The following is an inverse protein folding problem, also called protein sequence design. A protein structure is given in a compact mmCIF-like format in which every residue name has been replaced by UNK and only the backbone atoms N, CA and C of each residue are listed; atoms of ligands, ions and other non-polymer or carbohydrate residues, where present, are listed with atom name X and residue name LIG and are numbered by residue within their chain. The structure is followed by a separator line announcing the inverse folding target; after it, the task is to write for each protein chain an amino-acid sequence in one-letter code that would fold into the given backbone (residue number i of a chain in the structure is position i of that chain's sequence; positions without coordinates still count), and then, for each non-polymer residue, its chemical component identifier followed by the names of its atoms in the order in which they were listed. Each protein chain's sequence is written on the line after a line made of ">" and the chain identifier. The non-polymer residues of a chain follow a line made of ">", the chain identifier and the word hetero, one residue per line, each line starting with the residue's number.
data_IF_339926979932
#
_entry.id   IF_339926979932
#
_cell.length_a   1.000
_cell.length_b   1.000
_cell.length_c   1.000
_cell.angle_alpha   90.00
_cell.angle_beta   90.00
_cell.angle_gamma   90.00
#
_symmetry.space_group_name_H-M   'P 1'
#
loop_
_entity.id
_entity.type
_entity.pdbx_description
1 polymer ?
#
# COMPACT_ATOMS: atom_id res chain seq x y z
N UNK A 1 -11.88 0.41 -12.63
CA UNK A 1 -12.97 1.92 -12.08
C UNK A 1 -14.13 1.48 -11.28
N UNK A 2 -15.17 -0.12 -11.86
CA UNK A 2 -15.97 -0.72 -11.02
C UNK A 2 -15.63 -1.77 -10.24
N UNK A 3 -14.48 -2.14 -9.93
CA UNK A 3 -13.54 -2.80 -8.47
C UNK A 3 -12.92 -1.60 -7.60
N UNK A 4 -12.63 -0.59 -7.82
CA UNK A 4 -12.54 0.38 -7.20
C UNK A 4 -13.79 0.97 -6.13
N UNK A 5 -14.67 1.21 -6.75
CA UNK A 5 -15.33 1.43 -6.32
C UNK A 5 -16.32 0.59 -5.13
N UNK A 6 -16.33 -0.80 -5.32
CA UNK A 6 -16.67 -1.63 -5.17
C UNK A 6 -15.80 -2.46 -3.37
N UNK A 7 -14.28 -2.22 -3.95
CA UNK A 7 -13.34 -2.46 -2.66
C UNK A 7 -13.79 -1.18 -1.55
N UNK A 8 -13.51 0.56 -2.05
CA UNK A 8 -13.87 1.53 -1.57
C UNK A 8 -15.58 1.78 -0.69
N UNK A 9 -16.14 0.80 -1.34
CA UNK A 9 -17.83 0.88 -0.34
C UNK A 9 -17.75 -0.21 0.75
N UNK A 10 -16.90 -1.51 0.55
CA UNK A 10 -17.00 -2.65 1.14
C UNK A 10 -16.15 -2.19 2.36
N UNK A 11 -14.98 -1.50 2.27
CA UNK A 11 -14.23 -0.95 3.64
C UNK A 11 -14.54 0.22 3.97
N UNK A 12 -15.68 0.86 3.82
CA UNK A 12 -16.39 2.09 4.50
C UNK A 12 -17.43 1.61 4.91
N UNK A 13 -18.02 0.16 4.64
CA UNK A 13 -19.05 0.02 5.34
C UNK A 13 -18.96 -0.35 6.69
N UNK A 14 -17.78 -1.62 6.48
CA UNK A 14 -17.31 -2.24 7.50
C UNK A 14 -16.76 -1.29 8.61
N UNK A 15 -15.80 -0.29 8.01
CA UNK A 15 -14.85 0.48 8.89
C UNK A 15 -15.60 2.10 9.43
N UNK A 16 -17.08 2.52 8.83
CA UNK A 16 -17.51 3.57 8.57
C UNK A 16 -16.65 4.88 8.69
N UNK A 17 -15.71 4.53 7.70
CA UNK A 17 -14.11 5.41 7.43
C UNK A 17 -14.77 5.93 6.04
N UNK A 18 -13.62 7.00 5.76
CA UNK A 18 -13.22 7.27 4.73
C UNK A 18 -12.61 6.42 3.86
N UNK A 19 -13.06 5.48 2.81
CA UNK A 19 -11.53 4.91 2.04
C UNK A 19 -11.09 5.47 0.83
N UNK A 20 -9.67 5.79 1.34
CA UNK A 20 -9.10 7.10 -0.41
C UNK A 20 -8.67 5.21 -1.01
N UNK A 21 -9.18 5.51 -2.07
CA UNK A 21 -8.06 4.46 -3.74
C UNK A 21 -8.71 5.57 -4.95
N UNK A 22 -7.81 5.60 -5.85
CA UNK A 22 -8.12 5.96 -7.26
C UNK A 22 -7.89 4.95 -8.52
N UNK A 23 -7.93 4.88 -8.96
CA UNK A 23 -8.07 4.10 -10.63
C UNK A 23 -7.41 4.19 -11.80
N UNK A 24 -6.73 3.32 -12.45
CA UNK A 24 -6.48 3.72 -13.88
C UNK A 24 -7.86 3.74 -14.85
N UNK A 25 -8.65 3.43 -14.50
CA UNK A 25 -9.82 3.59 -15.13
C UNK A 25 -10.06 3.71 -17.00
N UNK A 26 -9.53 1.61 -16.98
CA UNK A 26 -10.01 0.71 -17.87
C UNK A 26 -10.92 1.35 -19.20
N UNK A 27 -11.03 0.96 -20.26
CA UNK A 27 -12.00 1.13 -20.83
C UNK A 27 -11.67 0.15 -22.07
N UNK A 28 -12.97 -0.01 -23.16
CA UNK A 28 -12.34 -1.36 -23.85
C UNK A 28 -11.40 -0.90 -24.40
N UNK A 29 -10.62 0.13 -25.08
CA UNK A 29 -9.82 0.44 -25.70
C UNK A 29 -8.53 -0.06 -24.81
N UNK A 30 -8.24 0.02 -23.75
CA UNK A 30 -6.95 -1.03 -22.68
C UNK A 30 -6.99 -2.30 -22.99
N UNK A 31 -8.24 -3.05 -22.91
CA UNK A 31 -8.03 -4.57 -23.20
C UNK A 31 -7.22 -4.91 -24.76
N UNK A 32 -7.18 -3.79 -25.77
CA UNK A 32 -6.68 -3.59 -27.18
C UNK A 32 -4.93 -3.28 -26.62
N UNK A 33 -4.31 -2.22 -25.95
CA UNK A 33 -3.27 -1.04 -26.19
C UNK A 33 -2.91 -1.81 -25.06
N UNK A 34 -3.10 -2.29 -23.71
CA UNK A 34 -2.71 -2.52 -22.77
C UNK A 34 -2.70 -1.06 -21.74
N UNK A 35 -2.68 -0.82 -20.59
CA UNK A 35 -2.68 -0.09 -19.10
C UNK A 35 -2.21 0.79 -19.24
N UNK A 36 -0.63 0.67 -19.85
CA UNK A 36 0.34 1.64 -19.67
C UNK A 36 -0.03 2.93 -19.70
N UNK A 37 -1.01 3.31 -20.81
CA UNK A 37 -0.69 5.07 -20.81
C UNK A 37 -2.01 5.76 -20.10
N UNK A 38 -2.73 4.66 -19.16
CA UNK A 38 -3.93 4.58 -17.97
C UNK A 38 -3.03 4.55 -16.88
N UNK A 39 -2.51 4.04 -16.60
CA UNK A 39 -1.74 4.39 -15.52
C UNK A 39 -0.46 5.28 -15.38
N UNK A 40 0.20 6.20 -16.22
CA UNK A 40 0.68 6.96 -16.46
C UNK A 40 -0.06 8.27 -16.01
N UNK A 41 -1.12 8.37 -17.04
CA UNK A 41 -2.20 9.70 -16.50
C UNK A 41 -2.55 9.75 -15.29
N UNK A 42 -2.96 8.16 -14.45
CA UNK A 42 -3.40 8.10 -12.92
C UNK A 42 -2.44 8.73 -12.24
N UNK A 43 -1.23 7.90 -12.52
CA UNK A 43 -0.10 8.72 -11.41
C UNK A 43 0.48 10.24 -11.45
N UNK A 44 0.16 10.71 -12.87
CA UNK A 44 0.19 12.31 -12.90
C UNK A 44 -0.87 12.94 -12.23
N UNK A 45 -2.13 12.47 -12.13
CA UNK A 45 -3.41 13.13 -11.83
C UNK A 45 -3.31 13.18 -10.34
N UNK A 46 -2.99 11.93 -9.37
CA UNK A 46 -2.82 11.70 -8.62
C UNK A 46 -1.50 12.43 -7.77
N UNK A 47 -0.66 12.61 -8.27
CA UNK A 47 0.27 13.30 -7.38
C UNK A 47 0.43 14.75 -7.59
N UNK A 48 -0.03 15.36 -8.86
CA UNK A 48 -0.63 16.84 -8.82
C UNK A 48 -2.07 17.26 -7.96
N UNK A 49 -3.01 16.60 -8.06
CA UNK A 49 -4.24 16.85 -7.35
C UNK A 49 -4.35 15.96 -5.51
N UNK A 50 -3.60 15.08 -5.27
CA UNK A 50 -3.46 14.50 -3.54
C UNK A 50 -2.45 14.34 -3.30
N UNK A 51 -1.07 14.72 -4.12
CA UNK A 51 -0.25 14.79 -3.47
C UNK A 51 0.51 14.06 -1.94
N UNK A 52 0.33 12.32 -2.56
CA UNK A 52 0.62 11.42 -1.36
C UNK A 52 1.88 11.40 -1.89
N UNK A 53 3.14 10.91 -0.68
CA UNK A 53 3.76 10.34 -0.68
C UNK A 53 4.91 9.29 -1.29
N UNK A 54 3.41 8.38 -1.65
CA UNK A 54 3.29 7.00 -2.06
C UNK A 54 2.33 6.29 -2.41
N UNK A 55 2.40 6.14 -3.80
CA UNK A 55 1.09 5.62 -4.04
C UNK A 55 1.55 3.88 -4.11
N UNK A 56 0.89 3.04 -3.55
CA UNK A 56 0.52 1.45 -4.09
C UNK A 56 -0.45 0.78 -4.93
N UNK A 57 0.44 0.67 -6.03
CA UNK A 57 -0.74 0.18 -7.10
C UNK A 57 -1.17 -1.44 -7.14
N UNK A 58 -1.80 -1.73 -6.61
CA UNK A 58 -2.55 -3.32 -7.34
C UNK A 58 -3.59 -3.57 -8.38
N UNK A 59 -3.59 -4.55 -8.81
CA UNK A 59 -4.56 -5.23 -10.03
C UNK A 59 -4.94 -5.36 -10.25
N UNK A 60 -6.08 -5.64 -11.21
CA UNK A 60 -7.37 -6.60 -10.85
C UNK A 60 -7.45 -7.61 -12.27
N UNK A 61 -8.35 -8.57 -11.69
CA UNK A 61 -8.16 -9.94 -12.95
C UNK A 61 -8.54 -9.27 -14.57
N UNK A 62 -8.56 -8.20 -15.06
CA UNK A 62 -8.66 -7.47 -16.19
C UNK A 62 -7.24 -7.40 -16.27
N UNK A 63 -6.44 -6.69 -15.51
CA UNK A 63 -5.09 -5.69 -15.93
C UNK A 63 -4.34 -7.43 -15.91
N UNK A 64 -4.42 -8.08 -15.00
CA UNK A 64 -3.69 -9.37 -14.99
C UNK A 64 -3.97 -10.28 -16.01
N UNK A 65 -5.27 -10.57 -16.79
CA UNK A 65 -5.58 -11.33 -17.85
C UNK A 65 -4.94 -10.57 -19.29
N UNK A 66 -5.29 -9.62 -19.09
CA UNK A 66 -4.10 -8.35 -20.54
C UNK A 66 -2.52 -8.72 -20.04
N UNK A 67 -2.09 -9.00 -18.72
CA UNK A 67 -0.92 -8.93 -19.01
C UNK A 67 0.30 -8.05 -18.75
N UNK A 68 -0.59 -7.10 -18.22
CA UNK A 68 -0.07 -5.64 -18.03
C UNK A 68 1.51 -5.53 -17.34
N UNK A 69 2.89 -5.22 -17.85
CA UNK A 69 3.86 -4.95 -17.15
C UNK A 69 4.17 -3.84 -16.06
N UNK A 70 3.40 -3.82 -15.21
CA UNK A 70 3.83 -2.57 -14.08
C UNK A 70 4.84 -2.54 -14.00
N UNK A 71 6.16 -2.68 -13.52
CA UNK A 71 7.27 -2.62 -13.38
C UNK A 71 7.83 -1.50 -14.81
N UNK A 72 7.79 -2.21 -16.09
CA UNK A 72 7.91 -1.29 -17.15
C UNK A 72 6.93 0.11 -17.14
N UNK A 73 5.78 0.32 -17.12
CA UNK A 73 5.09 1.27 -17.37
C UNK A 73 5.30 2.52 -15.83
N UNK A 74 5.96 1.84 -14.54
CA UNK A 74 6.55 2.61 -13.27
C UNK A 74 7.90 3.06 -13.70
N UNK A 75 8.14 2.29 -14.46
CA UNK A 75 9.89 2.78 -15.05
C UNK A 75 9.41 4.11 -15.86
N UNK A 76 8.76 3.78 -16.87
CA UNK A 76 8.36 5.05 -17.83
C UNK A 76 7.88 5.64 -17.45
N UNK A 77 7.06 5.63 -16.28
CA UNK A 77 6.20 6.85 -15.95
C UNK A 77 7.47 7.73 -14.88
N UNK A 78 8.20 7.32 -14.31
CA UNK A 78 9.49 8.14 -13.70
C UNK A 78 10.01 8.65 -15.12
N UNK A 79 10.16 8.10 -15.83
CA UNK A 79 11.25 8.99 -16.90
C UNK A 79 10.24 9.87 -17.24
N UNK A 80 9.40 9.94 -17.56
CA UNK A 80 8.38 11.24 -17.96
C UNK A 80 8.57 11.84 -17.15
N UNK A 81 8.69 12.03 -15.65
CA UNK A 81 8.65 13.01 -14.95
C UNK A 81 6.94 12.78 -14.11
N UNK A 82 6.60 11.95 -14.85
CA UNK A 82 5.00 11.64 -13.94
C UNK A 82 4.56 11.16 -12.20
N UNK A 83 6.21 10.42 -11.84
CA UNK A 83 6.71 10.33 -10.66
C UNK A 83 7.72 11.55 -10.30
N UNK A 84 6.91 12.22 -8.98
CA UNK A 84 7.97 13.42 -9.25
C UNK A 84 9.04 12.78 -8.16
N UNK A 85 10.25 13.82 -8.00
CA UNK A 85 11.58 13.09 -7.26
C UNK A 85 10.88 13.05 -5.69
N UNK A 86 11.54 11.95 -5.04
CA UNK A 86 11.38 11.48 -3.90
C UNK A 86 9.54 11.05 -3.26
N UNK A 87 9.20 10.97 -4.30
CA UNK A 87 7.66 10.47 -4.65
C UNK A 87 8.07 8.91 -4.76
N UNK A 88 7.43 8.13 -4.45
CA UNK A 88 6.79 6.61 -4.33
C UNK A 88 6.19 5.80 -5.11
N UNK A 89 6.61 4.85 -5.71
CA UNK A 89 5.59 4.14 -6.33
C UNK A 89 6.25 2.62 -6.29
N UNK A 90 5.06 1.91 -5.81
CA UNK A 90 5.25 0.36 -5.53
C UNK A 90 4.05 0.09 -6.15
N UNK A 91 4.38 -1.64 -6.29
CA UNK A 91 2.79 -2.52 -7.14
C UNK A 91 2.96 -3.96 -6.47
N UNK A 92 1.96 -4.60 -6.46
CA UNK A 92 1.54 -6.12 -6.47
C UNK A 92 1.07 -6.39 -7.45
N UNK A 93 1.08 -7.54 -8.24
CA UNK A 93 0.27 -8.18 -9.23
C UNK A 93 -0.84 -9.18 -7.88
N UNK A 94 -2.08 -8.62 -7.97
CA UNK A 94 -3.10 -9.33 -7.27
C UNK A 94 -4.35 -9.89 -8.24
N UNK A 95 -4.01 -10.71 -9.15
CA UNK A 95 -5.01 -11.33 -9.75
C UNK A 95 -6.11 -12.33 -8.80
N UNK A 96 -7.42 -11.70 -9.26
CA UNK A 96 -8.45 -12.18 -8.13
C UNK A 96 -8.57 -13.40 -8.75
N UNK A 97 -8.52 -13.98 -9.27
CA UNK A 97 -8.48 -15.70 -9.59
C UNK A 97 -8.00 -16.29 -8.70
N UNK A 98 -7.09 -15.81 -8.09
CA UNK A 98 -6.33 -16.49 -7.22
C UNK A 98 -6.52 -16.12 -5.79
N UNK A 99 -6.87 -17.51 -4.97
CA UNK A 99 -6.87 -17.27 -3.27
C UNK A 99 -8.27 -16.11 -2.78
N UNK A 100 -7.65 -15.00 -2.13
CA UNK A 100 -8.39 -14.43 -1.72
C UNK A 100 -8.13 -13.10 -1.47
N UNK A 101 -8.46 -11.99 -0.67
CA UNK A 101 -8.42 -10.76 -0.33
C UNK A 101 -7.19 -10.79 0.70
N UNK A 102 -6.81 -11.85 1.61
CA UNK A 102 -5.70 -12.37 2.16
C UNK A 102 -4.61 -12.27 1.55
N UNK A 103 -4.95 -13.57 0.13
CA UNK A 103 -3.31 -13.58 -0.86
C UNK A 103 -3.12 -12.14 -1.05
N UNK A 104 -4.46 -11.35 -1.59
CA UNK A 104 -4.19 -9.53 -1.84
C UNK A 104 -3.06 -8.76 -1.10
N UNK A 105 -3.23 -9.04 -0.11
CA UNK A 105 -3.08 -8.71 1.57
C UNK A 105 -1.54 -8.98 1.82
N UNK A 106 -1.13 -10.18 1.47
CA UNK A 106 0.25 -10.53 1.17
C UNK A 106 0.95 -10.05 0.20
N UNK A 107 0.19 -10.11 -0.80
CA UNK A 107 1.14 -10.22 -1.86
C UNK A 107 1.18 -8.13 -1.79
N UNK A 108 0.64 -7.25 -1.46
CA UNK A 108 0.71 -5.99 -0.99
C UNK A 108 1.96 -5.39 -0.12
N UNK A 109 2.02 -6.40 1.06
CA UNK A 109 2.86 -6.63 2.05
C UNK A 109 4.29 -6.64 1.61
N UNK A 110 4.50 -7.90 1.18
CA UNK A 110 5.39 -8.29 0.15
C UNK A 110 6.26 -7.08 -1.04
N UNK A 111 5.40 -6.44 -1.36
CA UNK A 111 5.73 -5.30 -2.41
C UNK A 111 6.45 -4.45 -1.31
N UNK A 112 5.87 -4.20 -0.27
CA UNK A 112 6.03 -2.79 0.89
C UNK A 112 7.94 -3.48 0.67
N UNK A 113 8.30 -4.60 1.12
CA UNK A 113 9.42 -4.81 1.61
C UNK A 113 10.23 -4.77 0.03
N UNK A 114 9.38 -5.80 -1.04
CA UNK A 114 10.38 -5.31 -1.93
C UNK A 114 10.86 -4.21 -2.72
N UNK A 115 9.85 -3.17 -2.39
CA UNK A 115 10.23 -1.53 -3.14
C UNK A 115 11.14 -0.81 -2.08
N UNK A 116 11.27 -1.23 -0.47
CA UNK A 116 11.46 0.13 0.05
C UNK A 116 12.17 -0.55 1.37
N UNK A 117 12.39 -2.02 1.50
CA UNK A 117 12.85 -2.36 2.62
C UNK A 117 14.96 -2.40 2.20
N UNK A 118 15.48 -1.60 3.10
CA UNK A 118 16.89 -1.66 2.20
C UNK A 118 17.78 -1.92 3.33
N UNK A 119 18.80 -2.80 3.33
CA UNK A 119 19.75 -3.61 4.26
C UNK A 119 21.19 -2.43 4.21
N UNK A 120 21.40 -2.09 5.08
CA UNK A 120 22.49 -1.60 5.99
C UNK A 120 23.83 -2.05 6.50
N UNK A 121 24.42 -1.42 6.47
CA UNK A 121 25.67 -2.18 7.48
C UNK A 121 25.57 -2.11 9.03
N UNK A 122 24.24 -0.75 9.57
CA UNK A 122 23.94 -0.37 10.63
C UNK A 122 22.25 -0.91 11.01
N UNK A 123 22.74 -2.38 12.01
CA UNK A 123 21.58 -3.07 12.60
C UNK A 123 20.48 -1.64 13.43
N UNK A 124 19.38 -1.56 13.12
CA UNK A 124 18.95 -0.88 13.98
C UNK A 124 17.92 -1.63 15.42
N UNK A 125 18.45 -2.41 15.40
CA UNK A 125 17.93 -3.54 16.72
C UNK A 125 16.38 -3.58 16.99
N UNK A 126 15.45 -3.50 16.04
CA UNK A 126 14.53 -3.96 16.26
C UNK A 126 13.83 -4.39 15.76
N UNK A 127 12.57 -5.47 16.31
CA UNK A 127 11.75 -6.22 15.83
C UNK A 127 10.94 -6.25 14.40
N UNK A 128 10.78 -6.72 13.15
CA UNK A 128 9.89 -6.64 12.21
C UNK A 128 8.68 -7.31 12.87
N UNK A 129 7.32 -6.41 12.48
CA UNK A 129 6.02 -7.38 12.99
C UNK A 129 4.83 -7.28 12.04
N UNK A 130 4.63 -8.13 10.89
CA UNK A 130 3.90 -8.77 10.47
C UNK A 130 2.28 -8.43 11.03
N UNK A 131 1.34 -8.00 10.90
CA UNK A 131 0.16 -8.13 11.75
C UNK A 131 -0.89 -9.43 11.36
N UNK A 132 -0.82 -9.36 9.90
CA UNK A 132 -1.60 -10.27 9.53
C UNK A 132 -3.05 -9.38 9.17
N UNK A 133 -3.83 -10.03 8.22
CA UNK A 133 -5.01 -9.07 7.91
C UNK A 133 -5.46 -9.28 9.29
N UNK A 134 -5.80 -8.05 9.78
CA UNK A 134 -5.99 -7.85 10.87
C UNK A 134 -6.87 -6.58 11.06
N UNK A 135 -7.40 -6.06 12.69
CA UNK A 135 -8.17 -5.35 12.62
C UNK A 135 -7.34 -3.92 13.06
N UNK A 136 -7.42 -2.53 13.00
CA UNK A 136 -6.70 -1.51 13.53
C UNK A 136 -6.59 -2.15 15.44
N UNK A 137 -7.51 -2.36 15.69
CA UNK A 137 -7.71 -2.64 17.56
C UNK A 137 -6.62 -3.60 17.89
N UNK A 138 -6.29 -4.73 16.94
CA UNK A 138 -5.24 -5.31 17.43
C UNK A 138 -4.45 -5.58 16.75
N UNK A 139 -4.05 -4.43 15.92
CA UNK A 139 -2.47 -4.02 15.82
C UNK A 139 -2.12 -2.72 16.56
N UNK A 140 -2.95 -2.03 17.39
CA UNK A 140 -2.42 -1.61 18.62
C UNK A 140 -2.35 -2.61 19.40
N UNK A 141 -3.23 -3.50 19.81
CA UNK A 141 -2.60 -4.61 21.07
C UNK A 141 -1.20 -5.61 20.64
N UNK A 142 -1.05 -5.22 19.37
CA UNK A 142 0.08 -5.68 19.22
C UNK A 142 1.22 -5.00 19.25
N UNK A 143 1.39 -3.82 19.55
CA UNK A 143 1.78 -2.54 19.55
C UNK A 143 2.36 -2.68 20.69
N UNK A 144 1.09 -2.36 21.83
CA UNK A 144 1.13 -2.15 23.27
C UNK A 144 1.76 -3.32 23.71
N UNK A 145 1.83 -4.32 23.50
CA UNK A 145 2.36 -5.64 23.91
C UNK A 145 3.72 -6.12 23.74
N UNK A 146 4.20 -5.53 22.58
CA UNK A 146 5.30 -5.58 22.40
C UNK A 146 6.35 -4.20 22.92
N UNK A 147 5.86 -3.24 23.12
CA UNK A 147 6.04 -1.62 24.03
C UNK A 147 6.39 -2.46 25.03
N UNK A 148 4.86 -3.17 26.09
CA UNK A 148 5.71 -3.43 27.61
C UNK A 148 6.43 -5.28 27.58
N UNK A 149 6.99 -5.27 26.84
CA UNK A 149 8.01 -6.00 26.77
C UNK A 149 9.50 -5.32 26.64
N UNK A 150 9.34 -4.16 26.38
CA UNK A 150 10.19 -3.48 26.07
C UNK A 150 11.21 -3.84 25.09
N UNK A 151 10.83 -3.99 23.88
CA UNK A 151 11.09 -4.53 22.49
C UNK A 151 10.53 -3.48 21.57
N UNK A 152 11.85 -2.79 20.61
CA UNK A 152 11.48 -1.86 19.39
C UNK A 152 11.52 -2.75 18.50
N UNK A 153 10.03 -2.04 17.56
CA UNK A 153 9.22 -2.81 16.94
C UNK A 153 8.70 -1.83 15.46
N UNK A 154 9.05 -2.52 14.18
CA UNK A 154 8.41 -1.73 13.17
C UNK A 154 7.12 -2.51 12.65
N UNK A 155 5.78 -2.09 12.75
CA UNK A 155 5.01 -3.00 12.56
C UNK A 155 4.56 -2.33 10.96
N UNK A 156 4.51 -3.39 10.26
CA UNK A 156 4.11 -2.99 8.91
C UNK A 156 2.90 -4.07 8.46
N UNK A 157 1.98 -3.88 7.57
CA UNK A 157 1.08 -2.78 7.37
C UNK A 157 0.44 -2.37 8.97
N UNK A 158 0.99 -1.17 9.13
CA UNK A 158 -0.50 -0.67 10.07
C UNK A 158 -1.74 -0.07 9.78
N UNK A 159 -2.69 -0.47 9.83
CA UNK A 159 -4.26 0.84 9.64
C UNK A 159 -4.64 1.14 10.78
N UNK A 160 -3.84 1.16 12.32
CA UNK A 160 -4.20 1.77 13.27
C UNK A 160 -4.01 3.66 13.02
N UNK A 161 -4.83 4.69 13.45
CA UNK A 161 -4.86 5.90 13.24
C UNK A 161 -5.53 6.30 11.28
N UNK A 162 -5.80 5.53 10.85
CA UNK A 162 -5.98 5.47 9.63
C UNK A 162 -7.65 4.99 9.33
N UNK A 163 -8.22 3.56 9.88
CA UNK A 163 -9.34 3.53 9.36
C UNK A 163 -10.51 3.12 10.95
N UNK A 164 -9.63 4.11 11.94
CA UNK A 164 -10.56 4.07 13.19
C UNK A 164 -10.06 5.78 13.23
N UNK A 165 -10.23 6.61 12.81
CA UNK A 165 -10.02 7.83 12.58
C UNK A 165 -10.58 8.98 14.03
N UNK A 166 -10.16 10.32 14.40
CA UNK A 166 -10.98 10.70 15.70
C UNK A 166 -11.46 11.57 14.31
N UNK A 167 -12.89 12.18 15.06
CA UNK A 167 -14.14 13.28 14.74
C UNK A 167 -13.45 14.46 15.05
N UNK A 168 -12.68 15.36 14.16
CA UNK A 168 -11.88 16.52 14.64
C UNK A 168 -12.70 17.71 13.86
N UNK A 169 -13.53 17.33 12.97
CA UNK A 169 -14.28 18.68 12.46
C UNK A 169 -13.78 18.90 10.81
N UNK A 170 -12.22 18.32 10.86
CA UNK A 170 -11.46 18.74 9.15
C UNK A 170 -10.87 17.16 8.83
N UNK A 171 -11.24 17.04 7.43
CA UNK A 171 -11.70 15.94 6.64
C UNK A 171 -9.67 15.81 6.74
N UNK A 172 -9.05 14.77 6.72
CA UNK A 172 -7.41 14.59 6.50
C UNK A 172 -7.85 13.28 5.72
N UNK A 173 -7.35 13.58 3.98
CA UNK A 173 -7.03 12.39 3.48
C UNK A 173 -6.09 11.76 3.83
N UNK A 174 -5.16 11.92 4.40
CA UNK A 174 -3.93 10.92 4.76
C UNK A 174 -3.84 10.96 6.68
N UNK A 175 -4.70 10.31 7.00
CA UNK A 175 -4.54 10.38 8.41
C UNK A 175 -3.65 10.21 9.09
N UNK A 176 -3.36 10.43 10.01
CA UNK A 176 -1.83 10.48 11.04
C UNK A 176 -1.37 8.97 11.36
N UNK A 177 -2.14 7.80 11.04
CA UNK A 177 -2.03 6.56 11.46
C UNK A 177 -0.87 6.06 10.14
N UNK A 178 -0.49 4.62 10.41
CA UNK A 178 0.48 3.96 9.18
C UNK A 178 1.79 4.33 9.35
N UNK A 179 2.65 3.01 8.90
CA UNK A 179 3.68 3.23 9.06
C UNK A 179 4.79 4.05 8.07
N UNK A 180 5.65 4.64 9.05
CA UNK A 180 6.42 5.18 8.16
C UNK A 180 7.61 5.25 6.86
N UNK A 181 7.30 5.51 5.90
CA UNK A 181 8.39 5.46 4.57
C UNK A 181 9.51 5.51 5.21
N UNK A 182 10.37 5.74 5.94
CA UNK A 182 11.74 5.75 6.19
C UNK A 182 11.65 4.33 7.37
N UNK A 183 11.01 4.17 8.41
CA UNK A 183 10.77 3.03 8.70
C UNK A 183 10.89 1.65 7.89
N UNK A 184 9.86 1.50 6.79
CA UNK A 184 9.66 0.46 6.01
C UNK A 184 10.99 0.93 5.61
N UNK A 185 11.78 1.52 4.72
CA UNK A 185 13.17 1.37 4.41
C UNK A 185 14.12 0.51 5.32
N UNK A 186 13.61 1.00 7.24
CA UNK A 186 15.10 0.63 7.39
C UNK A 186 14.41 -0.73 8.15
N UNK A 187 13.37 -1.39 7.83
CA UNK A 187 13.34 -3.09 7.92
C UNK A 187 14.30 -3.60 7.77
N UNK A 188 14.89 -3.51 6.19
CA UNK A 188 16.19 -4.24 6.33
C UNK A 188 17.11 -4.25 7.16
N UNK A 189 17.00 -3.40 7.82
CA UNK A 189 17.97 -3.29 9.38
C UNK A 189 17.83 -3.87 10.57
N UNK A 190 16.56 -4.77 10.38
CA UNK A 190 15.95 -5.35 12.01
C UNK A 190 16.52 -7.06 12.02
N UNK A 191 16.25 -7.29 13.40
CA UNK A 191 17.02 -8.42 13.98
C UNK A 191 16.59 -9.65 13.11
N UNK A 192 14.79 -9.57 13.41
CA UNK A 192 14.40 -10.48 12.95
C UNK A 192 13.10 -10.19 12.16
N UNK A 193 12.01 -10.94 11.67
CA UNK A 193 10.71 -10.43 11.34
C UNK A 193 9.39 -11.82 11.98
N UNK A 194 8.94 -10.98 12.52
CA UNK A 194 7.70 -12.15 12.65
C UNK A 194 6.39 -11.86 11.97
N UNK A 195 5.91 -12.59 11.45
CA UNK A 195 4.71 -13.00 10.58
C UNK A 195 3.65 -13.31 11.22
N UNK A 196 2.31 -12.92 11.70
CA UNK A 196 1.35 -13.36 12.14
C UNK A 196 0.35 -13.57 11.24
N UNK A 197 -0.01 -14.95 10.99
CA UNK A 197 -0.96 -15.21 10.01
C UNK A 197 -0.56 -15.75 8.71
#
# INVERSE_FOLDING_TARGET
>A
QGCCSFHKSHLTRHYREPIMAATSAFTEGSSVFGGGANLKQALTTIFTVYNPDMVAVSTTCLSETIGDDLPTFIRQARESGAVPEGKYVIHANTPSYVGSHVTGWSNMTKAMVTYLSAKTDTPNNKLNIIPGYVEPSDVRAVKQLVTQMGIDAIVFPDTSDVVDTPKTGDFQMYPKGGTLIPDLIDTGNSTATLALG
#
